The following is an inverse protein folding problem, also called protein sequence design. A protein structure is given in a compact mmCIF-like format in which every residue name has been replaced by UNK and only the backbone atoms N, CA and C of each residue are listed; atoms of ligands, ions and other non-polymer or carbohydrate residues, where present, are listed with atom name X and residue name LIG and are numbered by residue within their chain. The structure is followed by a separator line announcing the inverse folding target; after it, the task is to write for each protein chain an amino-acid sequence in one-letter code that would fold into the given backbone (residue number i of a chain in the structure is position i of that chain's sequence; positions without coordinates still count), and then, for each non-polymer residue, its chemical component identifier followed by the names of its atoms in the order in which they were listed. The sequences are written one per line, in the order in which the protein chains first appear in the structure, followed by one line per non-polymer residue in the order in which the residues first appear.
data_IF_393590617950
#
_entry.id   IF_393590617950
#
_cell.length_a   1.000
_cell.length_b   1.000
_cell.length_c   1.000
_cell.angle_alpha   90.00
_cell.angle_beta   90.00
_cell.angle_gamma   90.00
#
_symmetry.space_group_name_H-M   'P 1'
#
loop_
_entity.id
_entity.type
_entity.pdbx_description
1 polymer ?
#
# COMPACT_ATOMS: atom_id res chain seq x y z
N UNK A 1 0.01 1.80 -9.13
CA UNK A 1 0.13 2.93 -10.28
C UNK A 1 1.25 3.31 -10.58
N UNK A 2 1.65 4.15 -9.15
CA UNK A 2 3.18 5.16 -9.43
C UNK A 2 4.43 3.94 -10.24
N UNK A 3 4.74 2.74 -9.33
CA UNK A 3 5.48 2.01 -9.84
C UNK A 3 5.32 1.74 -11.18
N UNK A 4 4.14 1.97 -11.98
CA UNK A 4 4.27 0.74 -13.38
C UNK A 4 4.32 2.32 -13.91
N UNK A 5 4.41 3.48 -13.89
CA UNK A 5 4.95 4.83 -14.48
C UNK A 5 6.63 4.68 -14.49
N UNK A 6 7.00 4.10 -13.42
CA UNK A 6 9.00 3.81 -13.49
C UNK A 6 9.16 3.06 -13.91
N UNK A 7 8.21 1.80 -14.66
CA UNK A 7 8.63 1.14 -15.26
C UNK A 7 8.62 -0.40 -15.08
N UNK A 8 7.86 -0.50 -13.64
CA UNK A 8 7.65 -1.36 -12.93
C UNK A 8 6.46 -2.41 -13.40
N UNK A 9 6.40 -3.92 -13.94
CA UNK A 9 5.74 -4.65 -14.07
C UNK A 9 5.43 -5.47 -13.28
N UNK A 10 4.10 -6.06 -13.03
CA UNK A 10 3.33 -6.60 -12.26
C UNK A 10 4.26 -7.87 -11.61
N UNK A 11 4.67 -8.36 -10.71
CA UNK A 11 5.10 -9.46 -10.39
C UNK A 11 5.49 -10.60 -11.31
N UNK A 12 5.98 -11.71 -11.74
CA UNK A 12 5.67 -12.74 -12.51
C UNK A 12 5.16 -12.38 -13.83
N UNK A 13 5.41 -11.27 -14.18
CA UNK A 13 5.25 -10.80 -15.70
C UNK A 13 6.41 -10.58 -16.84
N UNK A 14 6.36 -11.06 -17.83
CA UNK A 14 7.18 -10.88 -18.83
C UNK A 14 7.69 -9.52 -18.83
N UNK A 15 8.74 -9.12 -20.00
CA UNK A 15 9.25 -7.80 -20.06
C UNK A 15 8.04 -7.18 -20.78
N UNK A 16 8.46 -6.14 -20.82
CA UNK A 16 7.73 -5.05 -21.53
C UNK A 16 8.31 -5.35 -23.50
N UNK A 17 7.24 -4.92 -24.37
CA UNK A 17 8.02 -4.70 -25.72
C UNK A 17 8.65 -3.54 -25.67
N UNK A 18 8.48 -2.58 -24.85
CA UNK A 18 9.32 -1.38 -25.28
C UNK A 18 9.56 -0.71 -23.96
N UNK A 19 10.10 -0.44 -23.26
CA UNK A 19 11.42 -0.47 -24.25
C UNK A 19 12.30 -1.37 -24.58
N UNK A 20 13.08 -1.58 -25.25
CA UNK A 20 14.01 -3.08 -25.86
C UNK A 20 14.66 -3.18 -24.53
N UNK A 21 14.68 -4.89 -24.26
CA UNK A 21 15.76 -5.23 -23.44
C UNK A 21 15.09 -4.74 -21.52
N UNK A 22 13.76 -4.70 -21.81
CA UNK A 22 13.49 -4.24 -20.62
C UNK A 22 13.40 -5.95 -19.22
N UNK A 23 13.55 -5.85 -18.54
CA UNK A 23 14.48 -7.05 -17.76
C UNK A 23 13.01 -8.35 -17.50
N UNK A 24 11.69 -7.34 -17.09
CA UNK A 24 10.98 -8.18 -16.97
C UNK A 24 10.53 -8.74 -15.23
N UNK A 25 9.62 -9.49 -14.55
CA UNK A 25 9.64 -9.83 -13.47
C UNK A 25 9.30 -10.97 -13.50
N UNK A 26 9.73 -12.33 -14.44
CA UNK A 26 8.95 -13.69 -13.89
C UNK A 26 10.05 -14.17 -12.87
N UNK A 27 11.22 -13.68 -12.66
CA UNK A 27 11.99 -14.41 -11.36
C UNK A 27 10.88 -13.80 -10.18
N UNK A 28 10.11 -12.63 -10.21
CA UNK A 28 9.82 -12.25 -9.16
C UNK A 28 8.54 -12.87 -9.07
N UNK A 29 8.11 -13.82 -9.55
CA UNK A 29 6.49 -14.71 -9.71
C UNK A 29 6.01 -14.80 -8.02
N UNK A 30 7.54 -15.39 -7.17
CA UNK A 30 7.32 -15.18 -5.51
C UNK A 30 8.00 -14.72 -5.09
N UNK A 31 8.05 -13.99 -3.65
CA UNK A 31 7.21 -13.79 -3.08
C UNK A 31 5.78 -13.07 -2.70
N UNK A 32 4.77 -13.54 -1.67
CA UNK A 32 3.31 -13.14 -1.81
C UNK A 32 3.01 -12.06 -1.48
N UNK A 33 3.78 -11.42 -1.06
CA UNK A 33 3.92 -9.81 -0.47
C UNK A 33 4.23 -8.30 -0.62
N UNK A 34 4.45 -8.24 -1.83
CA UNK A 34 4.87 -7.42 -2.43
C UNK A 34 3.54 -6.54 -3.06
N UNK A 35 4.04 -5.13 -3.13
CA UNK A 35 3.33 -3.93 -3.73
C UNK A 35 2.98 -3.89 -5.26
N UNK A 36 3.87 -4.66 -5.72
CA UNK A 36 3.53 -5.08 -7.62
C UNK A 36 2.82 -6.55 -7.89
N UNK A 37 2.55 -7.28 -6.71
CA UNK A 37 2.01 -8.33 -6.63
C UNK A 37 0.21 -8.81 -7.58
N UNK A 38 0.52 -9.10 -8.89
CA UNK A 38 -0.72 -8.97 -9.43
C UNK A 38 -2.29 -9.44 -8.43
N UNK A 39 -1.80 -10.15 -7.65
CA UNK A 39 -3.45 -10.73 -7.00
C UNK A 39 -3.12 -10.30 -5.35
N UNK A 40 -4.16 -10.51 -4.52
CA UNK A 40 -4.08 -9.81 -3.24
C UNK A 40 -2.86 -10.29 -2.45
N UNK A 41 -1.98 -9.71 -1.63
CA UNK A 41 -1.12 -10.15 -0.99
C UNK A 41 -1.28 -11.09 0.28
N UNK A 42 -0.31 -11.93 0.44
CA UNK A 42 -0.57 -12.67 1.46
C UNK A 42 0.38 -12.25 2.60
N UNK A 43 0.03 -10.59 2.91
CA UNK A 43 0.96 -10.09 3.99
C UNK A 43 0.71 -8.87 3.88
N UNK A 44 1.17 -7.60 4.51
CA UNK A 44 1.81 -6.08 4.27
C UNK A 44 2.60 -6.30 3.28
N UNK A 45 1.32 -5.36 1.82
CA UNK A 45 2.32 -4.97 0.74
C UNK A 45 2.82 -3.78 0.07
N UNK A 46 3.86 -3.85 1.23
CA UNK A 46 4.57 -2.35 1.71
C UNK A 46 5.77 -2.32 1.15
N UNK A 47 6.34 -3.85 0.54
CA UNK A 47 7.67 -3.87 0.37
C UNK A 47 7.91 -3.96 -1.37
N UNK A 48 9.16 -3.41 -2.15
CA UNK A 48 9.40 -3.60 -3.73
C UNK A 48 10.25 -4.89 -3.70
N UNK A 49 9.60 -5.48 -4.19
CA UNK A 49 10.16 -6.90 -5.47
C UNK A 49 11.68 -6.49 -5.78
N UNK A 50 12.96 -7.25 -5.69
CA UNK A 50 14.10 -6.82 -6.51
C UNK A 50 13.57 -6.43 -7.97
N UNK A 51 12.95 -7.47 -8.75
CA UNK A 51 12.59 -6.76 -10.01
C UNK A 51 12.00 -5.73 -10.48
N UNK A 52 11.34 -5.35 -9.09
CA UNK A 52 10.38 -3.72 -8.92
C UNK A 52 11.77 -2.60 -9.66
N UNK A 53 12.82 -2.77 -7.92
CA UNK A 53 14.13 -2.17 -8.23
C UNK A 53 14.97 -2.18 -9.18
N UNK A 54 14.59 -3.42 -10.10
CA UNK A 54 15.74 -3.50 -11.38
C UNK A 54 14.97 -2.63 -12.08
N UNK A 55 13.55 -2.56 -12.56
CA UNK A 55 12.90 -2.21 -13.42
C UNK A 55 12.98 -0.95 -13.41
N UNK A 56 12.82 0.09 -12.14
CA UNK A 56 12.93 1.28 -11.84
C UNK A 56 14.10 1.85 -12.49
N UNK A 57 15.59 0.75 -11.66
CA UNK A 57 16.77 0.98 -12.37
C UNK A 57 17.17 1.58 -13.91
N UNK A 58 16.38 0.43 -14.38
CA UNK A 58 16.55 0.12 -15.88
C UNK A 58 16.34 1.35 -16.28
N UNK A 59 14.69 1.91 -16.16
CA UNK A 59 14.00 2.91 -16.77
C UNK A 59 15.36 4.70 -16.22
N UNK A 60 15.23 4.64 -14.49
CA UNK A 60 15.91 6.04 -14.68
C UNK A 60 17.25 5.79 -15.61
N UNK A 61 18.01 4.82 -15.90
CA UNK A 61 19.21 4.52 -16.31
C UNK A 61 18.79 5.29 -17.84
N UNK A 62 18.08 4.42 -18.34
CA UNK A 62 17.66 4.54 -19.77
C UNK A 62 17.21 6.54 -20.33
N UNK A 63 15.97 6.85 -19.17
CA UNK A 63 16.06 8.20 -19.26
C UNK A 63 16.80 9.33 -19.32
N UNK A 64 17.59 9.21 -18.49
CA UNK A 64 18.82 9.78 -17.81
C UNK A 64 18.51 10.66 -17.09
N UNK A 65 19.19 11.83 -16.61
CA UNK A 65 19.16 12.71 -15.33
C UNK A 65 18.14 13.52 -15.51
N UNK A 66 18.47 13.97 -16.68
CA UNK A 66 17.10 14.95 -17.20
C UNK A 66 15.77 14.93 -16.89
N UNK A 67 15.26 13.59 -16.67
CA UNK A 67 13.46 13.28 -16.27
C UNK A 67 13.38 13.24 -14.55
N UNK A 68 14.63 13.02 -14.22
CA UNK A 68 14.12 12.59 -12.48
C UNK A 68 15.15 14.30 -11.86
N UNK A 69 15.81 14.68 -12.45
CA UNK A 69 16.22 15.59 -11.58
C UNK A 69 15.09 17.08 -11.16
N UNK A 70 15.59 17.18 -9.54
CA UNK A 70 14.65 18.08 -8.57
C UNK A 70 14.40 19.12 -9.55
N UNK A 71 13.63 19.42 -9.92
CA UNK A 71 13.10 21.13 -10.43
C UNK A 71 12.47 22.23 -9.27
N UNK A 72 12.22 21.72 -8.48
CA UNK A 72 12.09 22.37 -7.25
C UNK A 72 12.16 21.40 -5.92
N UNK A 73 12.80 22.49 -4.87
CA UNK A 73 13.34 22.29 -3.52
C UNK A 73 12.25 22.68 -2.82
N UNK A 74 11.30 23.09 -3.22
CA UNK A 74 10.34 23.69 -2.46
C UNK A 74 9.28 22.64 -2.07
N UNK A 75 9.53 22.64 -0.38
CA UNK A 75 8.76 21.33 0.93
C UNK A 75 7.12 21.50 0.35
N UNK A 76 6.36 20.82 -0.05
CA UNK A 76 4.95 21.24 0.04
C UNK A 76 4.48 20.48 1.79
N UNK A 77 5.76 19.59 2.27
CA UNK A 77 5.51 19.22 3.17
C UNK A 77 6.01 19.35 4.37
N UNK A 78 5.97 20.98 4.88
CA UNK A 78 5.65 21.70 6.17
C UNK A 78 4.68 21.80 6.78
N UNK A 79 3.41 20.30 5.78
CA UNK A 79 2.39 19.63 6.51
C UNK A 79 3.14 18.80 7.80
N UNK A 80 2.34 19.09 9.35
CA UNK A 80 3.37 18.66 10.15
C UNK A 80 3.60 16.98 10.01
N UNK A 81 4.57 16.90 10.84
CA UNK A 81 5.21 15.46 11.13
C UNK A 81 3.78 14.51 11.67
N UNK A 82 2.79 15.12 11.52
CA UNK A 82 1.39 13.98 12.09
C UNK A 82 1.21 13.09 10.93
N UNK A 83 1.83 12.12 11.36
CA UNK A 83 1.13 10.49 10.66
C UNK A 83 0.01 10.69 10.46
N UNK A 84 -0.36 9.91 8.95
CA UNK A 84 -2.14 9.93 8.85
C UNK A 84 -2.67 9.71 9.96
N UNK A 85 -2.77 8.89 11.22
CA UNK A 85 -3.22 8.29 12.07
C UNK A 85 -3.94 8.91 12.60
N UNK A 86 -3.87 9.97 13.09
CA UNK A 86 -4.25 10.88 13.99
C UNK A 86 -5.61 11.15 13.52
N UNK A 87 -6.09 11.33 12.42
CA UNK A 87 -7.66 11.56 11.91
C UNK A 87 -8.28 10.95 11.09
N UNK A 88 -8.07 9.51 10.91
CA UNK A 88 -8.88 8.41 10.76
C UNK A 88 -8.75 6.96 11.72
N UNK A 89 -9.76 7.16 11.99
CA UNK A 89 -10.69 5.89 12.91
C UNK A 89 -10.79 4.53 12.18
N UNK A 90 -10.73 3.18 12.58
CA UNK A 90 -11.11 2.02 11.44
C UNK A 90 -12.25 2.33 10.66
N UNK A 91 -13.30 2.76 11.47
CA UNK A 91 -14.90 3.40 11.36
C UNK A 91 -15.11 3.76 10.20
N UNK A 92 -14.16 5.50 10.50
CA UNK A 92 -13.89 6.16 9.10
C UNK A 92 -13.92 5.84 8.13
N UNK A 93 -12.67 4.54 8.12
CA UNK A 93 -11.84 4.21 7.45
C UNK A 93 -12.73 3.10 6.19
N UNK A 94 -13.72 2.33 6.85
CA UNK A 94 -14.05 1.41 6.16
C UNK A 94 -16.08 2.02 6.27
N UNK A 95 -16.09 3.14 6.62
CA UNK A 95 -17.36 4.29 6.27
C UNK A 95 -17.04 4.88 5.02
N UNK A 96 -15.95 5.33 4.58
CA UNK A 96 -15.46 6.17 3.23
C UNK A 96 -14.86 4.75 2.33
N UNK A 97 -15.17 3.68 2.26
CA UNK A 97 -15.04 2.41 1.23
C UNK A 97 -16.63 2.22 0.85
N UNK A 98 -17.20 1.75 1.57
CA UNK A 98 -18.42 1.65 1.79
C UNK A 98 -19.37 2.04 2.75
N UNK A 99 -19.94 3.25 2.45
CA UNK A 99 -20.62 3.97 3.35
C UNK A 99 -22.36 3.18 3.24
N UNK A 100 -23.21 3.11 2.31
CA UNK A 100 -23.64 2.60 2.65
C UNK A 100 -24.30 1.22 2.90
N UNK A 101 -22.90 0.34 3.24
CA UNK A 101 -23.20 -0.64 3.79
C UNK A 101 -22.13 -1.34 5.05
N UNK A 102 -22.43 0.41 5.17
CA UNK A 102 -20.94 -0.23 6.31
C UNK A 102 -21.96 -0.60 7.72
N UNK A 103 -21.33 -1.64 8.45
CA UNK A 103 -21.80 -1.98 9.98
C UNK A 103 -21.41 -1.95 10.77
N UNK A 104 -19.71 -2.40 10.73
CA UNK A 104 -19.04 -2.12 12.04
C UNK A 104 -17.76 -2.56 11.38
N UNK A 105 -16.38 -1.47 12.25
CA UNK A 105 -15.14 -2.32 12.07
C UNK A 105 -14.51 -2.20 13.44
N UNK A 106 -13.00 -2.88 13.24
CA UNK A 106 -12.50 -3.19 14.12
C UNK A 106 -11.19 -3.43 13.88
N UNK A 107 -9.71 -3.15 14.42
CA UNK A 107 -8.84 -3.43 14.02
C UNK A 107 -7.56 -4.21 14.67
N UNK A 108 -6.67 -4.94 14.38
CA UNK A 108 -6.13 -5.33 15.22
C UNK A 108 -5.01 -5.73 14.28
N UNK A 109 -3.51 -5.84 15.12
CA UNK A 109 -2.03 -5.81 14.32
C UNK A 109 -2.19 -4.99 13.17
N UNK A 110 -2.78 -4.00 13.02
CA UNK A 110 -2.24 -3.21 12.05
C UNK A 110 -3.28 -3.43 10.90
N UNK A 111 -4.18 -4.45 11.00
CA UNK A 111 -4.99 -5.02 9.92
C UNK A 111 -6.76 -4.51 10.26
N UNK A 112 -7.16 -3.59 9.69
CA UNK A 112 -8.63 -2.87 9.65
C UNK A 112 -9.33 -3.52 8.99
N UNK A 113 -10.46 -4.61 9.86
CA UNK A 113 -11.76 -5.62 9.14
C UNK A 113 -12.25 -4.50 9.16
N UNK A 114 -13.17 -4.42 8.17
CA UNK A 114 -14.82 -3.60 7.85
C UNK A 114 -15.64 -4.66 7.48
N UNK A 115 -16.97 -4.49 8.21
CA UNK A 115 -18.59 -5.47 8.22
C UNK A 115 -18.99 -4.55 7.29
N UNK A 116 -19.57 -5.17 6.23
CA UNK A 116 -20.32 -4.68 5.75
C UNK A 116 -22.22 -5.48 5.13
N UNK A 117 -23.05 -5.13 5.65
CA UNK A 117 -24.44 -5.22 5.39
C UNK A 117 -24.27 -5.38 3.58
N UNK A 118 -24.63 -6.86 3.34
CA UNK A 118 -24.65 -6.25 1.52
C UNK A 118 -25.91 -7.72 1.48
N UNK A 119 -26.65 -6.39 0.68
CA UNK A 119 -28.17 -7.43 -0.02
C UNK A 119 -27.84 -8.62 -0.55
N UNK A 120 -28.61 -9.85 -0.62
CA UNK A 120 -28.36 -11.11 -0.96
C UNK A 120 -29.68 -10.52 -2.28
N UNK A 121 -29.45 -11.75 -3.32
CA UNK A 121 -30.59 -11.50 -4.32
C UNK A 121 -31.91 -12.40 -3.62
N UNK A 122 -32.19 -12.83 -2.40
CA UNK A 122 -33.70 -13.12 -2.41
C UNK A 122 -34.04 -12.03 -0.64
N UNK A 123 -32.98 -10.67 -0.82
CA UNK A 123 -33.62 -9.34 0.17
C UNK A 123 -33.39 -9.60 1.41
N UNK A 124 -32.32 -10.37 1.87
CA UNK A 124 -31.69 -10.43 3.00
C UNK A 124 -30.79 -9.96 2.92
N UNK A 125 -30.01 -9.36 4.37
CA UNK A 125 -28.81 -9.09 4.45
C UNK A 125 -27.95 -9.97 4.79
N UNK A 126 -26.77 -10.07 4.55
CA UNK A 126 -25.21 -11.26 4.46
C UNK A 126 -24.07 -9.98 5.54
N UNK A 127 -23.86 -10.51 5.86
CA UNK A 127 -22.25 -10.00 6.97
C UNK A 127 -20.89 -10.25 5.53
N UNK A 128 -20.54 -9.39 4.96
CA UNK A 128 -19.05 -9.57 4.12
C UNK A 128 -17.95 -8.23 5.15
N UNK A 129 -16.83 -9.34 5.46
CA UNK A 129 -15.85 -8.61 5.55
C UNK A 129 -14.85 -8.70 4.85
N UNK A 130 -13.95 -7.69 4.66
CA UNK A 130 -12.72 -7.40 4.24
C UNK A 130 -11.58 -6.75 4.87
N UNK A 131 -10.78 -7.23 4.63
CA UNK A 131 -9.27 -6.66 5.42
C UNK A 131 -8.76 -5.43 4.58
N UNK A 132 -7.86 -4.96 5.56
CA UNK A 132 -7.54 -3.75 5.30
C UNK A 132 -6.21 -3.55 5.54
N UNK A 133 -4.51 -3.36 5.19
CA UNK A 133 -3.82 -2.71 6.28
C UNK A 133 -3.69 -1.48 6.49
N UNK A 134 -3.72 -0.82 7.61
CA UNK A 134 -3.26 0.02 8.25
C UNK A 134 -2.48 0.92 7.84
N UNK A 135 -2.97 2.23 7.02
CA UNK A 135 -1.60 3.06 7.50
C UNK A 135 -0.75 3.62 7.84
N UNK A 136 0.67 3.85 6.94
CA UNK A 136 1.76 3.73 8.39
C UNK A 136 1.57 5.03 9.33
N UNK A 137 2.14 4.91 10.50
CA UNK A 137 2.03 5.48 11.98
C UNK A 137 0.78 5.80 12.20
N UNK A 138 -0.80 4.90 11.91
CA UNK A 138 -1.46 4.68 12.90
C UNK A 138 -1.36 3.73 14.30
N UNK A 139 -2.46 4.28 15.23
CA UNK A 139 -2.11 4.09 16.23
C UNK A 139 -2.61 2.27 16.48
N UNK A 140 -1.85 1.90 17.25
CA UNK A 140 -2.41 0.23 17.52
C UNK A 140 -2.01 -0.31 18.83
N UNK A 141 -1.64 0.84 19.54
CA UNK A 141 -1.35 0.31 20.88
C UNK A 141 -1.79 1.70 21.72
N UNK A 142 -1.81 1.11 23.49
CA UNK A 142 -2.03 2.02 24.18
C UNK A 142 -0.47 2.89 24.74
N UNK A 143 0.61 2.93 24.40
CA UNK A 143 2.02 3.12 24.31
C UNK A 143 2.66 3.40 23.26
N UNK A 144 1.98 4.24 22.74
CA UNK A 144 2.54 5.01 21.07
C UNK A 144 2.74 3.81 20.34
N UNK A 145 2.64 2.97 20.60
CA UNK A 145 2.59 2.35 19.09
C UNK A 145 1.86 2.30 18.19
N UNK A 146 2.60 2.40 16.94
CA UNK A 146 2.04 2.71 15.42
C UNK A 146 2.06 1.65 14.62
N UNK A 147 1.54 1.42 13.40
CA UNK A 147 1.46 1.00 12.25
C UNK A 147 2.59 1.02 11.44
N UNK A 148 4.09 -0.02 11.32
CA UNK A 148 5.41 0.42 11.06
C UNK A 148 5.60 -0.60 9.54
N UNK A 149 5.20 -0.85 8.30
CA UNK A 149 4.93 -2.05 7.70
C UNK A 149 4.46 -3.25 7.89
N UNK A 150 3.08 -2.43 8.63
CA UNK A 150 2.10 -3.86 9.38
C UNK A 150 2.33 -4.57 10.30
N UNK A 151 3.28 -3.56 10.99
CA UNK A 151 3.59 -4.89 12.34
C UNK A 151 3.00 -3.52 13.16
N UNK A 152 2.56 -3.46 14.79
CA UNK A 152 2.14 -2.81 15.90
C UNK A 152 3.67 -2.64 16.86
N UNK A 153 4.39 -1.76 16.62
CA UNK A 153 5.70 -1.66 17.50
C UNK A 153 5.42 0.01 17.74
N UNK A 154 6.22 0.29 18.81
CA UNK A 154 6.69 1.25 19.26
C UNK A 154 7.52 2.04 18.42
N UNK A 155 7.32 3.20 17.72
CA UNK A 155 8.43 3.98 16.62
C UNK A 155 8.79 4.96 17.11
N UNK A 156 8.36 5.60 17.88
CA UNK A 156 9.24 7.19 18.72
C UNK A 156 10.43 7.20 18.36
N UNK A 157 11.35 6.17 18.66
CA UNK A 157 12.98 6.55 18.02
C UNK A 157 12.96 7.18 16.26
N UNK A 158 12.08 6.32 15.46
CA UNK A 158 12.24 5.97 14.49
C UNK A 158 12.00 7.67 13.44
N UNK A 159 10.65 8.37 14.63
CA UNK A 159 10.38 9.50 14.13
C UNK A 159 10.84 10.83 14.46
N UNK A 160 11.26 10.61 15.85
CA UNK A 160 12.28 11.65 16.33
C UNK A 160 13.09 12.56 15.58
#
# INVERSE_FOLDING_TARGET
HYLRRLGSQHDGSGPFRYPPNHPGAVACKLPQKYIMKPQRPRGPPFTFSNCSEEHMQFVMKLRGEKCWKTQSDYDFFTVTKEVAGHLITPETFCRRINPEQYSSASMKNCVITCRNNVPTKNGYYQIKENTHFAPFGYPCGNNGERCWFGNCTNIDHEVS
#
